data_IF_923410354059
#
_entry.id   IF_923410354059
#
_cell.length_a   1.000
_cell.length_b   1.000
_cell.length_c   1.000
_cell.angle_alpha   90.00
_cell.angle_beta   90.00
_cell.angle_gamma   90.00
#
_symmetry.space_group_name_H-M   'P 1'
#
loop_
_entity.id
_entity.type
_entity.pdbx_description
1 polymer ?
#
# COMPACT_ATOMS: atom_id res chain seq x y z
N UNK A 1 32.36 -9.39 -29.65
CA UNK A 1 33.66 -8.09 -29.88
C UNK A 1 32.93 -7.22 -30.78
N UNK A 2 33.38 -5.82 -29.99
CA UNK A 2 32.70 -4.14 -30.28
C UNK A 2 31.61 -3.77 -30.05
N UNK A 3 31.73 -3.10 -28.65
CA UNK A 3 31.77 -1.66 -28.30
C UNK A 3 31.29 -0.78 -28.76
N UNK A 4 30.25 0.07 -28.15
CA UNK A 4 30.14 1.59 -28.14
C UNK A 4 29.69 1.77 -27.26
N UNK A 5 30.55 2.21 -26.16
CA UNK A 5 30.00 3.53 -24.80
C UNK A 5 29.89 5.07 -25.89
N UNK A 6 28.61 5.52 -24.92
CA UNK A 6 28.42 7.01 -25.42
C UNK A 6 28.75 7.71 -23.58
N UNK A 7 29.81 7.73 -23.40
CA UNK A 7 29.89 9.30 -22.22
C UNK A 7 29.95 10.52 -23.20
N UNK A 8 28.95 11.58 -22.44
CA UNK A 8 29.52 12.88 -23.03
C UNK A 8 29.36 13.69 -21.26
N UNK A 9 30.62 14.27 -21.83
CA UNK A 9 31.56 15.45 -20.80
C UNK A 9 31.03 16.80 -20.91
N UNK A 10 30.70 17.98 -20.05
CA UNK A 10 30.78 19.27 -20.39
C UNK A 10 30.88 19.87 -18.84
N UNK A 11 32.15 20.02 -19.08
CA UNK A 11 32.86 20.83 -18.01
C UNK A 11 32.98 22.20 -17.89
N UNK A 12 32.73 23.36 -16.85
CA UNK A 12 33.50 24.74 -16.86
C UNK A 12 33.81 24.47 -15.22
N UNK A 13 35.33 25.34 -15.31
CA UNK A 13 35.77 25.67 -14.16
C UNK A 13 35.46 26.85 -13.24
N UNK A 14 36.01 27.19 -11.94
CA UNK A 14 36.59 28.45 -11.67
C UNK A 14 36.46 28.38 -9.96
N UNK A 15 38.18 28.20 -9.62
CA UNK A 15 38.19 28.09 -7.65
C UNK A 15 37.87 29.51 -7.16
N UNK A 16 38.63 29.26 -5.51
CA UNK A 16 38.46 30.24 -4.88
C UNK A 16 38.53 29.41 -2.86
N UNK A 17 39.09 30.01 -2.32
CA UNK A 17 39.02 29.25 -1.25
C UNK A 17 38.49 30.03 0.06
N UNK A 18 38.64 29.30 1.16
CA UNK A 18 38.75 29.93 2.67
C UNK A 18 38.08 29.27 3.43
N UNK A 19 38.42 28.96 4.89
CA UNK A 19 38.03 27.75 5.49
C UNK A 19 37.07 28.45 6.69
N UNK A 20 36.73 27.20 7.64
CA UNK A 20 35.56 27.44 8.79
C UNK A 20 35.31 26.55 9.22
N UNK A 21 35.07 25.59 9.78
CA UNK A 21 34.71 24.36 10.38
C UNK A 21 33.20 24.12 11.47
N UNK A 22 32.60 22.92 11.09
CA UNK A 22 32.17 22.58 12.47
C UNK A 22 31.92 21.18 11.95
N UNK A 23 31.44 20.19 12.96
CA UNK A 23 31.14 18.50 12.35
C UNK A 23 29.95 18.55 12.88
N UNK A 24 29.06 17.69 12.07
CA UNK A 24 28.09 17.48 12.67
C UNK A 24 27.89 16.04 11.83
N UNK A 25 27.94 14.94 12.00
CA UNK A 25 27.05 13.40 11.61
C UNK A 25 26.86 13.23 9.89
N UNK A 26 27.93 11.93 9.22
CA UNK A 26 27.75 11.36 8.74
C UNK A 26 26.36 10.50 8.29
N UNK A 27 25.19 10.95 8.22
CA UNK A 27 24.05 9.96 7.64
C UNK A 27 24.65 10.25 6.58
N UNK A 28 24.84 8.75 6.73
CA UNK A 28 25.03 7.87 5.14
C UNK A 28 23.43 7.54 5.20
N UNK A 29 22.51 7.87 4.50
CA UNK A 29 21.10 7.43 4.86
C UNK A 29 20.93 7.21 3.36
N UNK A 30 21.19 5.61 2.94
CA UNK A 30 20.84 5.20 1.91
C UNK A 30 19.26 4.82 1.58
N UNK A 31 19.11 5.24 0.61
CA UNK A 31 17.27 4.98 0.35
C UNK A 31 17.24 3.87 -0.78
N UNK A 32 16.74 3.01 -0.39
CA UNK A 32 16.43 2.06 -1.29
C UNK A 32 15.18 1.42 -0.99
N UNK A 33 14.47 0.72 -2.25
CA UNK A 33 13.09 0.22 -1.42
C UNK A 33 12.44 -1.04 -1.11
N UNK A 34 13.36 -1.67 -0.60
CA UNK A 34 13.67 -3.21 0.05
C UNK A 34 13.91 -2.98 1.74
N UNK A 35 13.01 -2.59 1.96
CA UNK A 35 13.17 -2.70 4.05
C UNK A 35 11.80 -3.35 4.84
N UNK A 36 11.91 -3.85 5.03
CA UNK A 36 11.14 -4.23 6.46
C UNK A 36 10.93 -6.07 6.73
N UNK A 37 9.51 -6.09 6.94
CA UNK A 37 9.68 -7.78 7.08
C UNK A 37 8.83 -7.93 5.93
N UNK A 38 7.91 -7.30 5.15
CA UNK A 38 7.95 -7.50 3.91
C UNK A 38 8.21 -7.81 3.10
N UNK A 39 9.80 -7.03 2.69
CA UNK A 39 10.64 -7.71 1.93
C UNK A 39 10.88 -9.29 2.50
N UNK A 40 11.42 -9.29 3.27
CA UNK A 40 11.54 -10.76 3.66
C UNK A 40 10.82 -11.66 3.50
N UNK A 41 9.48 -11.75 3.69
CA UNK A 41 8.81 -12.66 3.38
C UNK A 41 8.15 -12.83 1.88
N UNK A 42 8.23 -11.80 1.07
CA UNK A 42 8.39 -11.75 -0.34
C UNK A 42 9.33 -12.46 -1.25
N UNK A 43 10.46 -11.97 -0.46
CA UNK A 43 11.68 -12.63 -0.53
C UNK A 43 11.99 -14.61 -0.69
N UNK A 44 11.45 -14.65 0.53
CA UNK A 44 11.58 -16.09 0.53
C UNK A 44 9.93 -16.66 0.17
N UNK A 45 9.40 -16.23 -0.56
CA UNK A 45 8.28 -16.42 -1.22
C UNK A 45 9.03 -16.75 -2.97
N UNK A 46 9.56 -15.88 -3.05
CA UNK A 46 10.54 -15.24 -4.21
C UNK A 46 11.22 -16.90 -4.48
N UNK A 47 12.35 -17.12 -3.55
CA UNK A 47 12.83 -18.32 -3.12
C UNK A 47 12.41 -19.66 -2.97
N UNK A 48 11.27 -19.77 -2.50
CA UNK A 48 10.31 -20.84 -2.78
C UNK A 48 9.94 -21.38 -4.35
N UNK A 49 9.33 -20.16 -5.30
CA UNK A 49 9.11 -20.43 -6.42
C UNK A 49 10.57 -20.69 -7.58
N UNK A 50 11.73 -19.84 -7.11
CA UNK A 50 13.24 -19.90 -8.28
C UNK A 50 14.15 -20.22 -7.35
N UNK A 51 14.09 -20.92 -6.76
CA UNK A 51 15.25 -20.83 -5.70
C UNK A 51 16.49 -20.14 -5.58
N UNK A 52 16.19 -19.27 -6.06
CA UNK A 52 16.88 -17.90 -6.13
C UNK A 52 16.58 -16.86 -4.82
N UNK A 53 17.81 -16.64 -4.53
CA UNK A 53 18.49 -15.44 -2.94
C UNK A 53 18.03 -14.41 -4.09
N UNK A 54 18.17 -13.47 -2.96
CA UNK A 54 17.81 -12.23 -3.60
C UNK A 54 19.27 -11.26 -4.38
N UNK A 55 19.07 -10.10 -5.09
CA UNK A 55 20.19 -9.73 -5.62
C UNK A 55 20.59 -9.29 -4.48
N UNK A 56 22.11 -8.65 -4.38
CA UNK A 56 22.87 -7.76 -3.24
C UNK A 56 22.59 -8.01 -1.99
N UNK A 57 22.31 -9.61 -1.59
CA UNK A 57 22.37 -10.17 -0.52
C UNK A 57 23.41 -10.28 0.11
N UNK A 58 24.33 -11.16 -1.04
CA UNK A 58 25.84 -11.09 -1.18
C UNK A 58 26.74 -9.97 -0.59
N UNK A 59 26.42 -9.22 -0.84
CA UNK A 59 26.94 -8.09 -0.17
C UNK A 59 27.12 -7.78 1.50
N UNK A 60 26.13 -7.97 2.02
CA UNK A 60 25.94 -7.94 3.32
C UNK A 60 26.07 -9.33 4.36
N UNK A 61 26.41 -10.27 3.65
CA UNK A 61 26.66 -11.86 4.18
C UNK A 61 27.72 -12.65 4.03
N UNK A 62 28.88 -13.40 4.56
CA UNK A 62 29.91 -13.26 4.27
C UNK A 62 30.05 -14.84 3.81
N UNK A 63 28.97 -15.58 3.56
CA UNK A 63 28.69 -17.22 3.39
C UNK A 63 28.22 -16.97 1.67
N UNK A 64 29.22 -17.81 0.79
CA UNK A 64 28.34 -17.95 -0.23
C UNK A 64 26.87 -18.13 -1.01
N UNK A 65 26.66 -18.42 -1.87
CA UNK A 65 25.42 -18.10 -2.52
C UNK A 65 24.64 -19.53 -2.38
N UNK A 66 25.79 -20.46 -2.27
CA UNK A 66 25.12 -22.25 -1.90
C UNK A 66 24.43 -22.24 -0.38
N UNK A 67 25.53 -21.57 0.35
CA UNK A 67 24.80 -20.99 1.93
C UNK A 67 23.79 -20.70 1.82
N UNK A 68 24.21 -19.60 1.83
CA UNK A 68 22.66 -18.70 1.55
C UNK A 68 21.60 -19.31 1.28
N UNK A 69 21.14 -19.83 -0.15
CA UNK A 69 19.81 -20.80 -0.21
C UNK A 69 19.43 -21.88 0.62
N UNK A 70 20.56 -22.74 1.36
CA UNK A 70 20.30 -23.48 2.21
C UNK A 70 19.56 -22.46 3.36
N UNK A 71 20.06 -21.13 3.72
CA UNK A 71 19.56 -20.69 5.15
C UNK A 71 17.65 -20.36 4.63
N UNK A 72 17.90 -19.75 3.47
CA UNK A 72 16.26 -19.37 2.64
C UNK A 72 15.56 -21.09 2.97
N UNK A 73 16.32 -22.02 2.66
CA UNK A 73 15.21 -22.96 2.32
C UNK A 73 14.59 -23.03 4.29
N UNK A 74 15.94 -23.05 5.24
CA UNK A 74 14.99 -23.36 6.74
C UNK A 74 14.23 -22.04 7.22
N UNK A 75 14.37 -20.42 6.62
CA UNK A 75 13.48 -19.58 7.30
C UNK A 75 12.30 -19.93 6.24
N UNK A 76 12.18 -19.88 4.85
CA UNK A 76 10.95 -20.41 4.59
C UNK A 76 10.29 -21.45 5.53
N UNK A 77 10.73 -22.71 6.00
CA UNK A 77 10.36 -23.50 6.81
C UNK A 77 9.58 -22.87 7.93
N UNK A 78 10.38 -22.03 8.64
CA UNK A 78 10.09 -21.79 9.69
C UNK A 78 9.02 -20.51 9.98
N UNK A 79 9.36 -19.72 8.61
CA UNK A 79 7.88 -18.70 7.76
C UNK A 79 6.91 -19.56 7.75
N UNK A 80 6.96 -20.78 7.42
CA UNK A 80 5.30 -21.29 7.40
C UNK A 80 5.15 -22.08 8.32
N UNK A 81 5.74 -22.23 9.72
CA UNK A 81 4.97 -22.83 10.43
C UNK A 81 4.78 -21.29 11.88
N UNK A 82 5.35 -20.24 11.92
CA UNK A 82 4.66 -19.84 12.50
C UNK A 82 3.11 -18.78 12.27
N UNK A 83 2.47 -19.35 13.07
CA UNK A 83 1.23 -19.35 12.95
C UNK A 83 0.35 -18.87 14.00
N UNK A 84 0.38 -17.32 13.82
CA UNK A 84 0.73 -16.62 12.47
C UNK A 84 1.93 -16.16 12.00
N UNK A 85 1.97 -15.63 10.88
CA UNK A 85 3.53 -14.86 10.20
C UNK A 85 3.94 -13.82 10.80
N UNK A 86 5.06 -13.37 11.33
CA UNK A 86 5.54 -12.45 11.66
C UNK A 86 4.90 -10.63 11.59
N UNK A 87 4.33 -10.13 12.40
CA UNK A 87 3.64 -8.93 12.20
C UNK A 87 4.42 -7.80 12.56
N UNK A 88 5.52 -7.91 13.29
CA UNK A 88 6.30 -6.95 13.94
C UNK A 88 7.96 -7.16 13.78
N UNK A 89 8.20 -5.77 13.44
CA UNK A 89 10.05 -5.78 12.69
C UNK A 89 11.02 -6.84 13.76
N UNK A 90 10.44 -7.03 15.21
CA UNK A 90 10.73 -7.51 16.41
C UNK A 90 10.55 -9.33 16.60
N UNK A 91 9.02 -9.28 15.87
CA UNK A 91 9.05 -10.68 16.03
C UNK A 91 9.77 -11.21 14.72
N UNK A 92 9.91 -10.43 13.42
CA UNK A 92 10.32 -11.11 12.74
C UNK A 92 12.33 -11.53 12.80
N UNK A 93 13.04 -10.20 13.35
CA UNK A 93 14.12 -10.83 13.79
C UNK A 93 14.19 -11.72 14.91
N UNK A 94 13.30 -12.17 15.90
CA UNK A 94 13.13 -13.23 16.69
C UNK A 94 13.15 -14.62 15.92
N UNK A 95 12.02 -14.61 14.74
CA UNK A 95 12.01 -15.82 13.88
C UNK A 95 13.70 -15.95 13.50
N UNK A 96 14.33 -14.93 12.45
CA UNK A 96 15.44 -15.02 11.73
C UNK A 96 16.60 -15.45 12.85
N UNK A 97 16.41 -14.81 14.06
CA UNK A 97 17.26 -14.90 15.43
C UNK A 97 17.64 -16.15 15.45
N UNK A 98 16.14 -17.27 15.49
CA UNK A 98 16.45 -18.26 16.26
C UNK A 98 15.80 -19.69 15.27
N UNK A 99 16.01 -18.88 14.10
CA UNK A 99 16.27 -20.45 12.76
C UNK A 99 17.49 -20.11 12.65
N UNK A 100 18.27 -19.15 12.60
CA UNK A 100 19.78 -19.07 12.31
C UNK A 100 20.34 -18.91 13.34
N UNK A 101 19.80 -19.49 14.36
CA UNK A 101 20.91 -19.97 16.06
C UNK A 101 22.45 -20.45 15.35
N UNK A 102 22.79 -20.99 14.88
CA UNK A 102 23.95 -22.11 14.71
C UNK A 102 24.64 -21.64 13.32
N UNK A 103 24.21 -20.87 12.89
CA UNK A 103 25.07 -20.04 11.70
C UNK A 103 26.00 -18.86 12.00
N UNK A 104 27.32 -18.10 11.16
CA UNK A 104 27.60 -17.32 11.58
C UNK A 104 27.28 -16.12 11.97
N UNK A 105 27.81 -15.42 13.11
CA UNK A 105 26.95 -14.43 13.88
C UNK A 105 27.07 -13.08 12.96
N UNK A 106 28.22 -13.21 11.82
CA UNK A 106 27.99 -12.21 10.62
C UNK A 106 27.02 -11.91 9.51
N UNK A 107 26.73 -13.31 9.69
CA UNK A 107 25.73 -13.54 8.24
C UNK A 107 24.16 -13.22 8.83
N UNK A 108 24.04 -13.68 10.02
CA UNK A 108 22.62 -13.21 10.50
C UNK A 108 22.37 -11.88 10.67
N UNK A 109 23.72 -11.23 11.08
CA UNK A 109 23.36 -9.70 11.27
C UNK A 109 23.44 -9.20 9.93
N UNK A 110 23.94 -9.72 9.28
CA UNK A 110 24.05 -9.14 7.16
C UNK A 110 22.86 -9.16 7.13
N UNK A 111 21.87 -10.50 7.45
CA UNK A 111 20.41 -10.79 6.57
C UNK A 111 19.38 -9.61 7.60
N UNK A 112 19.64 -9.15 8.25
CA UNK A 112 18.71 -8.32 8.86
C UNK A 112 19.17 -7.32 8.69
N UNK A 113 20.37 -7.02 8.76
CA UNK A 113 20.62 -5.47 8.30
C UNK A 113 20.19 -5.24 6.55
N UNK A 114 20.08 -6.08 5.47
CA UNK A 114 19.47 -6.62 4.39
C UNK A 114 18.56 -5.63 4.07
N UNK A 115 17.87 -6.25 5.73
CA UNK A 115 15.75 -6.14 5.43
C UNK A 115 15.96 -4.65 6.21
N UNK A 116 16.47 -4.17 6.82
CA UNK A 116 16.73 -3.15 8.01
C UNK A 116 15.81 -3.60 9.25
N UNK A 117 15.93 -5.21 10.14
CA UNK A 117 15.16 -5.61 11.06
C UNK A 117 16.23 -5.32 12.35
N UNK A 118 15.22 -5.18 13.09
CA UNK A 118 15.65 -4.89 14.71
C UNK A 118 17.13 -5.99 14.76
N UNK A 119 18.26 -5.81 15.53
CA UNK A 119 19.64 -5.78 15.27
C UNK A 119 19.48 -7.05 16.83
N UNK A 120 20.12 -8.05 17.09
CA UNK A 120 19.95 -8.80 18.49
C UNK A 120 19.99 -7.66 19.84
N UNK A 121 20.96 -7.06 19.48
CA UNK A 121 21.42 -5.73 20.82
C UNK A 121 20.58 -4.63 21.07
N UNK A 122 19.58 -4.43 20.04
CA UNK A 122 18.52 -3.64 19.85
C UNK A 122 16.99 -3.80 20.34
N UNK A 123 16.27 -5.48 20.36
CA UNK A 123 15.63 -5.44 21.24
C UNK A 123 15.14 -5.19 22.57
N UNK A 124 16.03 -4.34 23.28
CA UNK A 124 15.38 -3.88 24.55
C UNK A 124 15.78 -2.61 24.13
N UNK A 125 14.45 -1.70 24.34
CA UNK A 125 13.83 -0.37 24.14
C UNK A 125 13.04 0.43 23.44
N UNK A 126 12.19 0.85 23.77
CA UNK A 126 11.24 2.09 23.40
C UNK A 126 10.43 1.30 22.81
N UNK A 127 9.12 0.81 22.89
CA UNK A 127 7.93 1.34 22.02
C UNK A 127 7.34 2.29 22.56
N UNK A 128 7.45 3.50 21.44
CA UNK A 128 6.58 4.95 21.53
C UNK A 128 4.86 4.27 21.39
N UNK A 129 4.20 4.98 22.55
CA UNK A 129 2.59 4.80 21.97
C UNK A 129 1.94 5.30 20.34
N UNK A 130 1.92 4.53 19.87
CA UNK A 130 1.29 5.12 18.78
C UNK A 130 0.02 5.55 18.75
N UNK A 131 -0.33 6.68 18.12
CA UNK A 131 -1.46 7.77 18.33
C UNK A 131 -3.23 6.34 18.56
N UNK A 132 -3.50 6.80 19.24
CA UNK A 132 -4.87 5.60 19.90
C UNK A 132 -5.68 5.57 18.27
N UNK A 133 -6.05 4.62 18.14
CA UNK A 133 -6.89 4.29 17.16
C UNK A 133 -8.16 4.52 17.52
N UNK A 134 -8.75 4.79 16.18
CA UNK A 134 -10.19 5.20 16.63
C UNK A 134 -11.34 3.68 17.50
N UNK A 135 -12.03 3.95 18.17
CA UNK A 135 -12.91 2.82 18.33
C UNK A 135 -13.77 1.89 17.30
N UNK A 136 -13.38 0.40 17.55
CA UNK A 136 -14.23 -0.03 16.82
C UNK A 136 -13.72 -0.64 15.90
N UNK A 137 -12.04 -0.01 14.98
CA UNK A 137 -10.95 -0.09 14.62
C UNK A 137 -10.85 -1.82 13.77
N UNK A 138 -10.93 -2.39 13.04
CA UNK A 138 -10.62 -3.57 12.77
C UNK A 138 -9.29 -4.18 12.16
N UNK A 139 -8.70 -2.69 11.67
CA UNK A 139 -7.43 -3.15 10.79
C UNK A 139 -7.05 -1.57 10.12
N UNK A 140 -5.83 -1.03 9.84
CA UNK A 140 -5.65 0.10 9.05
C UNK A 140 -4.79 -0.55 7.71
N UNK A 141 -5.05 0.12 6.52
CA UNK A 141 -4.38 -0.22 5.19
C UNK A 141 -3.67 1.19 5.00
N UNK A 142 -2.13 1.07 4.63
CA UNK A 142 -1.54 2.07 3.75
C UNK A 142 -1.74 1.62 2.34
N UNK A 143 -2.10 2.74 1.57
CA UNK A 143 -2.26 2.42 -0.07
C UNK A 143 -0.67 3.04 -0.66
N UNK A 144 -0.70 2.07 -2.03
CA UNK A 144 0.03 2.47 -2.85
C UNK A 144 -0.92 3.80 -3.50
N UNK A 145 -0.12 4.61 -4.08
CA UNK A 145 -0.89 6.04 -4.77
C UNK A 145 -1.77 5.38 -5.39
N UNK A 146 -3.36 6.30 -5.66
CA UNK A 146 -4.02 6.34 -6.02
C UNK A 146 -4.49 6.33 -7.51
N UNK A 147 -4.50 5.65 -8.97
CA UNK A 147 -5.06 6.33 -9.60
C UNK A 147 -6.36 7.01 -9.80
N UNK A 148 -6.39 7.82 -10.85
CA UNK A 148 -7.65 8.64 -11.03
C UNK A 148 -9.12 7.60 -11.19
N UNK A 149 -9.11 7.09 -12.07
CA UNK A 149 -9.73 5.90 -12.53
C UNK A 149 -10.12 4.83 -11.75
N UNK A 150 -9.59 4.47 -10.54
CA UNK A 150 -9.63 4.53 -9.57
C UNK A 150 -11.09 4.35 -8.46
N UNK A 151 -11.29 6.07 -8.59
CA UNK A 151 -12.34 6.14 -8.02
C UNK A 151 -13.79 5.86 -8.71
N UNK A 152 -14.53 5.33 -7.87
CA UNK A 152 -15.81 5.02 -8.63
C UNK A 152 -17.33 5.57 -9.13
N UNK A 153 -16.94 7.14 -7.73
CA UNK A 153 -18.14 7.46 -7.49
C UNK A 153 -17.43 8.91 -6.78
N UNK A 154 -18.46 9.01 -6.14
CA UNK A 154 -18.00 10.61 -4.55
C UNK A 154 -18.30 9.55 -3.44
N UNK A 155 -18.25 8.70 -3.44
CA UNK A 155 -18.27 7.79 -2.13
C UNK A 155 -17.66 6.84 -2.08
N UNK A 156 -16.96 5.54 -2.92
CA UNK A 156 -16.34 4.67 -3.37
C UNK A 156 -15.11 4.84 -3.87
N UNK A 157 -13.95 4.09 -3.81
CA UNK A 157 -12.75 3.92 -4.52
C UNK A 157 -12.22 2.54 -4.24
N UNK A 158 -11.43 2.00 -5.27
CA UNK A 158 -11.06 1.24 -5.00
C UNK A 158 -9.38 1.55 -4.98
N UNK A 159 -8.76 0.55 -4.21
CA UNK A 159 -6.98 1.23 -3.44
C UNK A 159 -6.52 -0.16 -3.94
N UNK A 160 -5.13 -0.24 -3.83
CA UNK A 160 -4.37 -1.10 -3.51
C UNK A 160 -2.96 -1.25 -2.55
N UNK A 161 -2.84 -2.16 -2.09
CA UNK A 161 -1.94 -2.58 -0.93
C UNK A 161 -1.17 -3.33 -1.24
N UNK A 162 -0.02 -2.78 -0.92
CA UNK A 162 1.45 -3.70 -1.46
C UNK A 162 0.79 -5.18 -0.67
N UNK A 163 1.88 -6.03 -1.73
CA UNK A 163 1.67 -7.31 -0.68
C UNK A 163 3.00 -7.33 -0.04
N UNK A 164 4.19 -7.07 -0.02
CA UNK A 164 5.01 -6.67 0.58
C UNK A 164 3.85 -5.93 2.47
N UNK A 165 3.30 -5.58 2.13
CA UNK A 165 2.94 -4.60 3.51
C UNK A 165 2.63 -6.01 4.45
N UNK A 166 3.08 -6.14 5.49
CA UNK A 166 2.94 -7.19 6.56
C UNK A 166 1.83 -8.07 6.71
N UNK A 167 0.86 -6.94 6.95
CA UNK A 167 -0.43 -7.42 7.03
C UNK A 167 -0.95 -8.53 5.91
N UNK A 168 -0.24 -7.90 4.17
CA UNK A 168 -0.48 -9.13 2.95
C UNK A 168 0.15 -10.04 2.54
N UNK A 169 1.66 -10.15 3.31
CA UNK A 169 2.26 -10.89 2.77
C UNK A 169 2.06 -12.02 3.18
N UNK A 170 1.45 -12.20 4.53
CA UNK A 170 1.11 -14.05 4.66
C UNK A 170 0.19 -14.40 4.06
N UNK A 171 -0.64 -13.76 3.49
CA UNK A 171 -2.20 -13.95 3.16
C UNK A 171 -2.23 -14.23 1.50
N UNK A 172 -1.04 -14.02 0.44
CA UNK A 172 -1.13 -13.90 -0.71
C UNK A 172 -0.85 -15.66 -1.10
N UNK A 173 -1.89 -16.05 -1.96
CA UNK A 173 -2.04 -16.90 -2.94
C UNK A 173 -0.59 -17.38 -3.61
N UNK A 174 -0.18 -18.64 -2.94
CA UNK A 174 1.22 -18.96 -3.63
C UNK A 174 1.27 -19.09 -5.58
N UNK A 175 0.06 -19.12 -6.11
CA UNK A 175 -0.29 -19.56 -7.22
C UNK A 175 -0.33 -17.87 -8.50
N UNK A 176 -0.92 -16.37 -6.94
CA UNK A 176 -0.90 -15.83 -7.40
C UNK A 176 0.82 -14.64 -7.36
N UNK A 177 1.59 -15.44 -6.52
CA UNK A 177 2.97 -15.04 -6.64
C UNK A 177 3.77 -15.82 -7.84
N UNK A 178 3.06 -16.92 -7.71
CA UNK A 178 3.80 -17.31 -9.45
C UNK A 178 3.30 -16.97 -10.71
N UNK A 179 2.13 -16.65 -10.73
CA UNK A 179 1.70 -15.74 -11.75
C UNK A 179 2.43 -14.49 -12.06
N UNK A 180 2.78 -13.80 -11.03
CA UNK A 180 3.17 -12.30 -10.93
C UNK A 180 4.66 -12.43 -11.66
N UNK A 181 5.40 -13.47 -11.22
CA UNK A 181 6.88 -14.13 -11.46
C UNK A 181 7.41 -14.43 -12.97
N UNK A 182 6.17 -15.46 -13.36
CA UNK A 182 6.54 -16.14 -14.88
C UNK A 182 5.41 -14.82 -15.73
N UNK A 183 4.74 -14.15 -14.99
CA UNK A 183 4.13 -12.30 -15.79
C UNK A 183 5.44 -11.79 -16.40
N UNK A 184 6.30 -11.67 -15.28
CA UNK A 184 7.66 -10.53 -15.45
C UNK A 184 8.33 -11.57 -16.27
N UNK A 185 8.78 -12.61 -16.30
CA UNK A 185 9.51 -13.25 -17.29
C UNK A 185 9.14 -13.20 -18.74
N UNK A 186 7.64 -13.51 -18.77
CA UNK A 186 6.79 -13.09 -19.91
C UNK A 186 7.30 -11.79 -20.98
N UNK A 187 7.30 -11.12 -19.99
CA UNK A 187 7.47 -9.61 -20.62
C UNK A 187 8.42 -9.42 -20.86
N UNK A 188 9.94 -9.59 -20.31
CA UNK A 188 11.39 -9.98 -20.91
C UNK A 188 11.80 -10.33 -21.90
N UNK A 189 11.17 -11.41 -22.22
CA UNK A 189 10.67 -12.33 -23.78
C UNK A 189 9.79 -11.68 -24.79
N UNK A 190 9.14 -10.45 -24.41
CA UNK A 190 8.40 -9.98 -25.19
C UNK A 190 7.05 -10.74 -25.53
N UNK A 191 6.87 -12.24 -24.92
CA UNK A 191 6.16 -12.65 -25.09
C UNK A 191 4.11 -12.32 -24.29
N UNK A 192 3.94 -11.09 -24.97
CA UNK A 192 2.95 -9.92 -24.17
C UNK A 192 1.26 -11.06 -23.94
N UNK A 193 1.46 -11.66 -25.09
CA UNK A 193 -0.11 -12.49 -25.03
C UNK A 193 -0.10 -13.34 -23.57
N UNK A 194 0.94 -13.97 -23.37
CA UNK A 194 1.23 -14.87 -22.06
C UNK A 194 1.27 -13.85 -20.52
N UNK A 195 1.83 -12.70 -20.70
CA UNK A 195 1.70 -12.00 -19.78
C UNK A 195 0.26 -11.06 -19.56
N UNK A 196 -0.53 -10.96 -20.67
CA UNK A 196 -1.48 -10.54 -20.16
C UNK A 196 -2.82 -11.36 -19.94
N UNK A 197 -2.32 -12.66 -20.25
CA UNK A 197 -3.81 -14.05 -19.51
C UNK A 197 -3.27 -14.18 -17.92
N UNK A 198 -1.51 -13.77 -17.74
CA UNK A 198 -1.29 -14.14 -16.42
C UNK A 198 -1.94 -12.84 -15.57
N UNK A 199 -1.47 -12.07 -16.11
CA UNK A 199 -2.23 -10.70 -15.62
C UNK A 199 -3.80 -10.56 -15.42
N UNK A 200 -4.62 -11.46 -16.11
CA UNK A 200 -5.84 -11.28 -15.99
C UNK A 200 -5.99 -12.16 -14.42
N UNK A 201 -5.32 -13.40 -14.78
CA UNK A 201 -5.55 -14.43 -13.34
C UNK A 201 -5.15 -13.63 -11.89
N UNK A 202 -4.27 -12.81 -12.64
CA UNK A 202 -3.77 -12.29 -10.95
C UNK A 202 -5.19 -10.93 -10.45
N UNK A 203 -5.86 -10.42 -11.95
CA UNK A 203 -6.88 -9.63 -11.61
C UNK A 203 -7.67 -10.18 -11.14
N UNK A 204 -8.18 -11.60 -11.49
CA UNK A 204 -9.31 -12.53 -11.20
C UNK A 204 -9.13 -13.08 -9.55
N UNK A 205 -7.90 -13.31 -8.88
CA UNK A 205 -7.84 -13.48 -8.26
C UNK A 205 -7.71 -12.44 -6.56
N UNK A 206 -8.00 -11.13 -7.55
CA UNK A 206 -8.34 -10.13 -6.56
C UNK A 206 -6.70 -9.16 -6.13
N UNK A 207 -5.78 -9.16 -7.05
CA UNK A 207 -4.51 -8.75 -7.45
C UNK A 207 -4.13 -7.67 -7.96
N UNK A 208 -3.21 -7.24 -8.50
CA UNK A 208 -2.84 -6.37 -9.80
C UNK A 208 -1.01 -6.27 -9.76
N UNK A 209 -0.47 -6.62 -10.30
CA UNK A 209 0.84 -5.99 -10.98
C UNK A 209 0.70 -4.66 -10.99
N UNK A 210 1.36 -3.58 -10.68
CA UNK A 210 1.51 -1.85 -11.13
C UNK A 210 2.83 -1.56 -10.96
N UNK A 211 3.10 -1.16 -12.22
CA UNK A 211 4.65 -0.49 -12.65
C UNK A 211 4.68 0.91 -11.15
N UNK A 212 5.80 0.85 -10.62
CA UNK A 212 5.98 1.98 -9.78
C UNK A 212 7.23 2.80 -10.79
N UNK A 213 7.14 4.22 -10.35
CA UNK A 213 8.30 5.60 -11.54
C UNK A 213 9.45 4.75 -11.63
N UNK A 214 10.18 3.50 -10.72
CA UNK A 214 11.56 3.58 -10.71
C UNK A 214 11.43 2.00 -11.72
N UNK A 215 10.43 1.73 -12.98
CA UNK A 215 10.20 0.62 -13.49
C UNK A 215 10.02 -0.96 -12.80
N UNK A 216 10.18 -0.65 -11.64
CA UNK A 216 9.90 -1.82 -10.74
C UNK A 216 8.69 -2.33 -10.67
N UNK A 217 7.80 -3.41 -10.94
CA UNK A 217 7.03 -3.67 -10.31
C UNK A 217 6.23 -4.39 -9.47
N UNK A 218 5.38 -4.13 -8.58
CA UNK A 218 4.87 -4.25 -7.62
C UNK A 218 3.56 -5.28 -7.63
N UNK A 219 3.35 -6.25 -7.07
CA UNK A 219 2.22 -6.77 -6.78
C UNK A 219 1.48 -6.30 -5.70
N UNK A 220 0.39 -6.06 -5.62
CA UNK A 220 -0.75 -5.49 -4.69
C UNK A 220 -2.15 -6.12 -4.42
N UNK A 221 -2.42 -6.16 -3.21
CA UNK A 221 -4.17 -6.64 -3.28
C UNK A 221 -4.80 -5.68 -3.57
N UNK A 222 -6.17 -5.84 -3.95
CA UNK A 222 -6.81 -4.75 -4.46
C UNK A 222 -8.10 -4.86 -3.30
N UNK A 223 -8.58 -3.45 -3.02
CA UNK A 223 -9.47 -3.43 -2.25
C UNK A 223 -10.26 -2.00 -2.70
N UNK A 224 -12.01 -2.72 -2.18
CA UNK A 224 -13.02 -1.86 -2.58
C UNK A 224 -13.17 -0.98 -1.54
N UNK A 225 -13.34 -0.08 -1.40
CA UNK A 225 -13.70 0.76 0.20
C UNK A 225 -14.51 1.90 0.00
N UNK A 226 -15.91 1.53 0.45
CA UNK A 226 -16.68 2.64 0.61
C UNK A 226 -16.76 3.76 1.64
N UNK A 227 -16.58 5.15 1.92
CA UNK A 227 -16.26 6.04 2.91
C UNK A 227 -17.25 5.75 3.76
N UNK A 228 -16.93 5.71 5.30
CA UNK A 228 -18.32 5.47 5.87
C UNK A 228 -18.67 6.59 6.52
N UNK A 229 -20.01 6.31 6.50
CA UNK A 229 -20.99 7.63 7.12
C UNK A 229 -21.19 8.83 5.82
N UNK A 230 -21.05 8.54 4.99
CA UNK A 230 -20.96 9.57 3.90
C UNK A 230 -21.97 8.75 2.90
N UNK A 231 -23.35 9.84 1.88
CA UNK A 231 -23.30 8.92 1.01
C UNK A 231 -23.55 10.23 -0.28
N UNK A 232 -22.88 9.90 -1.25
CA UNK A 232 -22.62 11.03 -2.57
C UNK A 232 -23.91 10.96 -3.56
N UNK A 233 -24.11 11.59 -4.34
CA UNK A 233 -25.23 11.47 -5.38
C UNK A 233 -24.10 10.57 -6.59
N UNK A 234 -25.54 9.81 -6.91
CA UNK A 234 -25.11 8.62 -7.93
C UNK A 234 -24.28 9.20 -9.30
N UNK A 235 -23.46 8.55 -10.07
CA UNK A 235 -22.72 9.31 -11.20
C UNK A 235 -23.85 9.81 -12.31
N UNK A 236 -25.12 9.50 -12.67
CA UNK A 236 -26.14 10.25 -13.23
C UNK A 236 -27.09 10.70 -12.47
N UNK A 237 -27.18 11.02 -10.91
CA UNK A 237 -27.70 12.34 -10.19
C UNK A 237 -27.20 13.32 -10.89
N UNK A 238 -27.77 14.93 -10.23
CA UNK A 238 -26.95 16.07 -9.97
C UNK A 238 -26.09 16.13 -9.28
N UNK A 239 -25.05 16.43 -9.95
CA UNK A 239 -23.46 16.76 -8.80
C UNK A 239 -22.75 15.00 -8.60
N UNK A 240 -23.43 13.68 -8.92
CA UNK A 240 -22.16 12.72 -8.82
C UNK A 240 -20.87 12.98 -9.88
N UNK A 241 -21.24 13.91 -10.69
CA UNK A 241 -19.59 13.82 -11.27
C UNK A 241 -18.87 14.95 -10.78
N UNK A 242 -19.34 15.96 -10.11
CA UNK A 242 -18.54 16.80 -9.40
C UNK A 242 -18.28 15.84 -8.18
N UNK A 243 -19.24 15.53 -7.32
CA UNK A 243 -18.74 14.81 -6.43
C UNK A 243 -17.19 13.49 -6.47
N UNK A 244 -17.47 13.37 -7.32
CA UNK A 244 -16.49 12.08 -8.12
C UNK A 244 -15.37 13.07 -8.39
N UNK A 245 -15.53 13.74 -9.29
CA UNK A 245 -14.11 14.76 -9.52
C UNK A 245 -13.36 15.40 -8.34
N UNK A 246 -14.33 15.73 -7.57
CA UNK A 246 -13.67 16.42 -6.33
C UNK A 246 -12.99 15.55 -5.73
N UNK A 247 -13.54 14.00 -5.31
CA UNK A 247 -13.04 13.14 -4.87
C UNK A 247 -11.40 12.36 -5.41
N UNK A 248 -11.68 12.42 -6.51
CA UNK A 248 -10.26 12.09 -7.66
C UNK A 248 -9.43 13.21 -7.37
N UNK A 249 -9.56 14.53 -7.39
CA UNK A 249 -8.69 15.35 -7.02
C UNK A 249 -8.24 15.36 -5.66
N UNK A 250 -8.93 14.94 -4.21
CA UNK A 250 -8.01 15.24 -3.23
C UNK A 250 -7.49 13.95 -3.10
N UNK A 251 -7.57 12.54 -3.97
CA UNK A 251 -6.51 11.35 -3.55
C UNK A 251 -6.04 10.64 -4.98
N UNK A 252 -5.99 11.66 -6.00
CA UNK A 252 -4.75 10.81 -7.08
C UNK A 252 -3.95 11.26 -7.17
N UNK A 253 -2.90 10.98 -6.92
CA UNK A 253 -1.26 10.32 -7.18
C UNK A 253 -0.90 10.10 -5.49
N UNK A 254 -1.78 10.13 -4.66
CA UNK A 254 -1.10 10.02 -3.09
C UNK A 254 -1.59 8.71 -2.52
N UNK A 255 -0.83 8.54 -1.95
CA UNK A 255 -1.30 7.53 -0.62
C UNK A 255 -1.86 7.45 0.38
N UNK A 256 -2.96 6.49 0.70
CA UNK A 256 -4.13 6.50 1.64
C UNK A 256 -4.12 5.99 2.87
N UNK A 257 -4.27 6.66 4.13
CA UNK A 257 -4.29 5.91 5.44
C UNK A 257 -5.87 5.57 5.72
N UNK A 258 -5.93 4.32 5.61
CA UNK A 258 -7.35 3.67 5.73
C UNK A 258 -7.66 2.85 6.94
N UNK A 259 -9.15 3.46 7.86
CA UNK A 259 -9.36 2.61 9.32
C UNK A 259 -9.97 1.98 8.41
N UNK A 260 -10.04 0.40 8.60
CA UNK A 260 -11.46 -0.41 8.14
C UNK A 260 -11.52 -0.89 9.66
N UNK A 261 -13.51 -0.76 9.13
CA UNK A 261 -14.35 -1.24 10.44
C UNK A 261 -15.22 -2.54 10.08
N UNK A 262 -15.04 -2.68 8.80
CA UNK A 262 -16.06 -3.95 8.42
C UNK A 262 -16.09 -3.97 6.88
N UNK A 263 -17.11 -4.45 6.49
CA UNK A 263 -17.71 -5.39 4.85
C UNK A 263 -19.23 -4.87 4.64
N UNK A 264 -19.15 -3.90 3.92
CA UNK A 264 -20.63 -3.92 3.37
C UNK A 264 -21.61 -5.09 2.57
N UNK A 265 -22.57 -5.36 2.68
CA UNK A 265 -23.27 -6.39 1.66
C UNK A 265 -22.33 -6.87 0.52
N UNK A 266 -22.15 -5.87 -0.39
CA UNK A 266 -21.45 -6.11 -1.73
C UNK A 266 -19.97 -5.87 -1.63
N UNK A 267 -19.74 -6.98 -0.61
CA UNK A 267 -18.26 -6.60 -0.37
C UNK A 267 -17.07 -5.76 -0.32
N UNK A 268 -17.71 -4.65 0.05
CA UNK A 268 -16.67 -3.52 0.31
C UNK A 268 -16.29 -3.22 1.39
N UNK A 269 -15.09 -2.74 1.36
CA UNK A 269 -14.24 -2.61 3.24
C UNK A 269 -15.33 -1.47 3.15
N UNK A 270 -15.86 -1.14 4.39
CA UNK A 270 -16.24 0.47 5.03
C UNK A 270 -15.50 0.97 6.02
N UNK A 271 -14.70 2.30 5.22
CA UNK A 271 -13.61 2.59 6.04
C UNK A 271 -13.52 4.47 6.60
N UNK A 272 -12.80 5.15 6.99
CA UNK A 272 -12.21 6.02 7.16
C UNK A 272 -11.12 6.67 6.56
N UNK A 273 -11.13 7.58 5.79
CA UNK A 273 -10.50 7.85 4.93
C UNK A 273 -9.49 8.87 5.15
N UNK A 274 -7.69 9.08 5.51
CA UNK A 274 -7.28 9.74 5.42
C UNK A 274 -6.41 10.28 3.84
N UNK A 275 -5.95 11.48 3.47
CA UNK A 275 -5.43 11.52 2.49
C UNK A 275 -4.21 13.08 3.37
N UNK A 276 -2.88 12.42 3.49
CA UNK A 276 -1.97 13.55 3.44
C UNK A 276 -2.39 14.34 5.19
N UNK A 277 -3.28 13.43 6.38
CA UNK A 277 -3.69 13.91 7.09
C UNK A 277 -5.29 14.99 6.93
N UNK A 278 -5.51 14.86 5.96
CA UNK A 278 -7.10 15.17 5.54
C UNK A 278 -7.51 14.71 5.48
N UNK A 279 -9.05 14.89 6.53
CA UNK A 279 -9.90 13.33 6.48
C UNK A 279 -11.38 13.72 5.58
N UNK A 280 -11.26 12.59 4.51
CA UNK A 280 -11.90 12.71 3.20
C UNK A 280 -13.22 12.73 3.17
N UNK A 281 -14.07 12.32 3.97
CA UNK A 281 -15.61 12.65 4.24
C UNK A 281 -15.48 14.04 4.85
N UNK A 282 -15.22 14.51 5.50
CA UNK A 282 -15.20 15.53 6.01
C UNK A 282 -15.27 16.64 5.14
N UNK A 283 -13.64 16.80 4.08
CA UNK A 283 -13.83 17.06 2.89
C UNK A 283 -15.22 17.25 1.98
N UNK A 284 -15.56 16.20 1.65
CA UNK A 284 -16.78 15.92 0.60
C UNK A 284 -18.39 16.47 1.00
N UNK A 285 -18.08 16.61 2.84
CA UNK A 285 -19.10 17.29 3.11
C UNK A 285 -19.36 18.53 3.37
N UNK A 286 -18.36 19.33 3.65
CA UNK A 286 -17.74 20.59 3.23
C UNK A 286 -17.99 21.59 2.10
N UNK A 287 -17.53 20.73 0.71
CA UNK A 287 -17.79 21.26 -0.37
C UNK A 287 -19.45 20.80 -0.68
N UNK A 288 -20.25 20.29 0.59
CA UNK A 288 -21.56 20.24 -0.15
C UNK A 288 -21.88 18.82 -1.33
N UNK A 289 -20.91 17.88 -1.25
CA UNK A 289 -20.76 16.90 -2.33
C UNK A 289 -21.36 15.35 -1.76
N UNK A 290 -21.71 15.08 -0.96
CA UNK A 290 -22.14 14.14 0.00
C UNK A 290 -23.01 14.66 1.02
N UNK A 291 -24.12 13.39 1.47
CA UNK A 291 -25.28 13.46 2.94
C UNK A 291 -24.35 12.68 3.34
N UNK A 292 -24.99 13.47 4.74
CA UNK A 292 -24.48 12.41 6.11
C UNK A 292 -25.30 11.20 6.59
N UNK A 293 -24.49 10.24 5.95
CA UNK A 293 -25.81 8.69 6.14
C UNK A 293 -25.86 8.45 7.59
N UNK A 294 -26.94 8.97 8.03
CA UNK A 294 -27.65 8.97 8.91
C UNK A 294 -28.24 7.39 9.87
N UNK A 295 -28.56 6.49 8.67
CA UNK A 295 -29.10 5.15 8.80
C UNK A 295 -27.91 4.64 9.53
N UNK A 296 -26.27 4.79 9.19
CA UNK A 296 -25.25 3.90 9.35
C UNK A 296 -24.55 4.71 10.47
N UNK A 297 -24.12 6.01 10.81
CA UNK A 297 -23.47 7.25 11.08
C UNK A 297 -24.07 8.04 11.88
N UNK A 298 -23.73 7.91 12.89
CA UNK A 298 -24.06 8.98 14.12
C UNK A 298 -23.57 9.90 14.93
N UNK A 299 -22.13 10.13 13.94
CA UNK A 299 -21.71 11.22 14.66
C UNK A 299 -22.03 12.76 13.82
N UNK A 300 -21.69 13.38 15.55
CA UNK A 300 -22.46 15.05 15.55
C UNK A 300 -21.73 15.59 14.53
N UNK A 301 -20.41 15.32 14.55
CA UNK A 301 -19.75 16.36 13.61
C UNK A 301 -19.81 16.22 12.24
N UNK A 302 -20.29 14.59 11.53
CA UNK A 302 -20.29 15.12 9.99
C UNK A 302 -21.68 15.58 10.24
N UNK A 303 -22.77 15.49 10.58
CA UNK A 303 -24.08 16.19 10.97
C UNK A 303 -23.92 17.88 10.57
N UNK A 304 -22.84 18.26 11.65
CA UNK A 304 -22.35 19.65 11.60
C UNK A 304 -21.84 20.39 10.48
N UNK A 305 -21.28 19.50 10.04
CA UNK A 305 -20.25 19.95 8.72
C UNK A 305 -22.08 19.72 7.51
N UNK A 306 -22.46 19.20 7.27
CA UNK A 306 -23.34 18.85 6.28
C UNK A 306 -24.56 20.56 6.58
N UNK A 307 -24.62 20.52 7.83
CA UNK A 307 -25.91 21.64 7.82
C UNK A 307 -24.99 22.66 7.76
N UNK A 308 -23.70 22.67 8.02
CA UNK A 308 -22.84 23.94 7.49
C UNK A 308 -22.94 24.43 5.94
N UNK A 309 -22.97 23.21 4.94
CA UNK A 309 -22.69 23.62 3.75
C UNK A 309 -23.77 23.79 2.95
N UNK A 310 -25.27 23.13 3.74
CA UNK A 310 -26.54 23.79 3.54
C UNK A 310 -26.68 24.99 3.86
N UNK A 311 -26.20 25.47 4.64
CA UNK A 311 -26.50 26.89 5.21
C UNK A 311 -26.11 27.97 4.40
N UNK A 312 -24.56 27.26 3.30
CA UNK A 312 -23.66 28.14 2.97
C UNK A 312 -24.11 28.03 1.61
N UNK A 313 -25.32 27.01 0.91
CA UNK A 313 -25.66 26.83 -0.66
C UNK A 313 -24.67 25.85 -1.44
N UNK A 314 -23.33 25.09 -0.49
CA UNK A 314 -22.41 24.68 -1.23
C UNK A 314 -22.65 23.39 -2.06
N UNK A 315 -22.02 23.62 -3.33
CA UNK A 315 -22.63 22.11 -4.15
C UNK A 315 -23.69 21.48 -4.36
N UNK A 316 -24.43 20.50 -3.91
CA UNK A 316 -25.53 20.34 -4.20
C UNK A 316 -26.78 20.76 -3.45
N UNK A 317 -26.27 21.72 -2.46
CA UNK A 317 -27.28 22.29 -1.77
C UNK A 317 -27.35 23.90 -2.11
N UNK A 318 -26.83 24.14 -3.52
CA UNK A 318 -27.12 25.27 -4.64
C UNK A 318 -28.42 24.96 -4.83
N UNK A 319 -29.29 23.39 -5.10
CA UNK A 319 -30.41 23.37 -5.78
C UNK A 319 -31.35 23.83 -4.54
N UNK A 320 -32.73 23.81 -4.33
CA UNK A 320 -33.87 24.03 -3.62
C UNK A 320 -34.45 22.95 -3.18
N UNK A 321 -34.39 21.86 -3.63
CA UNK A 321 -34.53 20.44 -3.01
C UNK A 321 -33.63 19.22 -3.80
N UNK A 322 -32.46 19.24 -3.15
CA UNK A 322 -31.42 18.25 -4.01
C UNK A 322 -31.81 16.78 -3.16
N UNK A 323 -31.94 16.05 -4.06
CA UNK A 323 -32.27 14.30 -3.89
C UNK A 323 -31.19 13.82 -3.51
N UNK A 324 -31.73 12.74 -2.41
CA UNK A 324 -30.64 11.84 -1.43
C UNK A 324 -30.83 11.04 -2.30
N UNK A 325 -29.28 10.10 -2.60
CA UNK A 325 -28.97 9.06 -3.25
C UNK A 325 -29.60 7.77 -2.77
N UNK A 326 -29.43 7.49 -1.87
CA UNK A 326 -30.74 6.10 -1.21
C UNK A 326 -32.16 6.39 -1.42
N UNK A 327 -32.83 7.35 -1.80
CA UNK A 327 -33.92 7.75 -1.88
C UNK A 327 -34.21 7.97 -3.74
N UNK A 328 -33.23 8.22 -4.43
CA UNK A 328 -33.12 7.99 -5.54
C UNK A 328 -32.79 6.20 -6.23
N UNK A 329 -32.13 5.74 -5.35
CA UNK A 329 -31.76 4.30 -5.68
C UNK A 329 -33.58 3.39 -5.14
N UNK A 330 -34.29 3.50 -4.15
CA UNK A 330 -35.12 3.63 -4.14
C UNK A 330 -36.14 3.00 -5.16
N UNK A 331 -36.50 4.78 -5.74
CA UNK A 331 -37.30 4.70 -6.51
C UNK A 331 -36.69 4.09 -7.73
N UNK A 332 -36.35 3.79 -8.19
CA UNK A 332 -35.57 3.11 -9.56
C UNK A 332 -35.59 1.68 -9.64
N UNK A 333 -35.63 1.64 -8.07
CA UNK A 333 -35.79 0.08 -7.84
C UNK A 333 -36.89 -0.57 -7.83
N UNK A 334 -38.43 0.74 -7.41
CA UNK A 334 -39.28 0.28 -7.79
C UNK A 334 -40.11 0.57 -9.11
N UNK A 335 -39.99 1.56 -9.77
CA UNK A 335 -40.05 1.81 -11.10
C UNK A 335 -39.39 0.55 -12.48
N UNK A 336 -38.42 -0.10 -11.77
CA UNK A 336 -38.36 -1.23 -12.68
C UNK A 336 -38.44 -2.60 -12.66
N UNK A 337 -39.58 -3.06 -11.90
CA UNK A 337 -40.25 -3.82 -11.14
C UNK A 337 -41.52 -4.18 -11.80
#
# INVERSE_FOLDING_TARGET
>A
MGNALLRFLCGCAGGGGGGGGAASANETQFPGPHRGIAALGHDLLHFDITSQVPEGLSQHVVSSKKAQANWYKKLLEAWREAKPPPRTPEEASRLVIQTLKRHQKADVEGLLAFYGLPLPHTLSGVSAPAPSKPEGVKYELHTLPVDAKSVADGDTITVYVDTADPRESGSVPREVHKAAIVRAKARTVRNYQKADALQKTIVDAGYRVISSSNNDEILARKYRIRLRGIDAPESSMPFGKEAKEELVKLVQGKGLKIYVFGDDRYGRCVGDIYCNGVFVQEHMLKKGLAWHYTAYDQRPELARLEKQARAKRMGLWAASDPEKPWEWRKDRRSNGA
#
